data_IF_748767073999
#
_entry.id   IF_748767073999
#
_cell.length_a   1.000
_cell.length_b   1.000
_cell.length_c   1.000
_cell.angle_alpha   90.00
_cell.angle_beta   90.00
_cell.angle_gamma   90.00
#
_symmetry.space_group_name_H-M   'P 1'
#
loop_
_entity.id
_entity.type
_entity.pdbx_description
1 polymer ?
#
# COMPACT_ATOMS: atom_id res chain seq x y z
N UNK A 1 -25.32 0.68 15.68
CA UNK A 1 -24.96 1.25 14.40
C UNK A 1 -23.60 1.00 14.05
N UNK A 2 -23.24 0.39 12.92
CA UNK A 2 -22.65 -0.49 13.06
C UNK A 2 -21.39 -0.68 13.52
N UNK A 3 -20.66 -1.46 13.96
CA UNK A 3 -19.76 -2.40 14.81
C UNK A 3 -18.31 -1.64 13.39
N UNK A 4 -17.51 -0.67 14.21
CA UNK A 4 -15.87 -0.68 13.77
C UNK A 4 -15.62 -2.17 13.15
N UNK A 5 -15.82 -2.01 11.86
CA UNK A 5 -15.13 -3.08 11.48
C UNK A 5 -13.21 -3.11 11.37
N UNK A 6 -13.28 -3.44 12.96
CA UNK A 6 -11.43 -3.86 13.33
C UNK A 6 -11.45 -4.57 12.37
N UNK A 7 -10.46 -4.26 11.27
CA UNK A 7 -10.13 -5.14 10.05
C UNK A 7 -8.77 -5.58 10.48
N UNK A 8 -8.42 -6.52 11.31
CA UNK A 8 -7.74 -6.90 12.05
C UNK A 8 -7.14 -7.88 10.27
N UNK A 9 -6.30 -7.56 10.23
CA UNK A 9 -4.84 -8.16 9.31
C UNK A 9 -5.13 -9.76 9.68
N UNK A 10 -6.12 -10.68 8.38
CA UNK A 10 -5.47 -12.09 8.83
C UNK A 10 -4.38 -12.54 8.43
N UNK A 11 -3.20 -12.63 9.74
CA UNK A 11 -2.01 -13.10 9.72
C UNK A 11 -1.61 -14.19 9.27
N UNK A 12 -2.44 -15.14 9.29
CA UNK A 12 -2.53 -16.49 9.30
C UNK A 12 -2.64 -16.56 7.53
N UNK A 13 -3.89 -16.11 6.97
CA UNK A 13 -4.15 -15.88 5.37
C UNK A 13 -2.51 -15.42 4.74
N UNK A 14 -2.14 -14.14 5.41
CA UNK A 14 -0.96 -13.15 4.88
C UNK A 14 0.25 -14.15 5.24
N UNK A 15 0.21 -15.06 6.05
CA UNK A 15 1.26 -16.10 6.43
C UNK A 15 1.42 -17.41 5.52
N UNK A 16 0.24 -17.41 4.90
CA UNK A 16 0.07 -18.51 4.16
C UNK A 16 0.41 -18.10 2.72
N UNK A 17 -0.15 -17.15 1.93
CA UNK A 17 0.34 -16.43 0.89
C UNK A 17 2.38 -16.35 0.85
N UNK A 18 3.18 -15.57 1.64
CA UNK A 18 4.26 -15.95 2.06
C UNK A 18 5.04 -17.11 1.84
N UNK A 19 4.49 -17.78 2.50
CA UNK A 19 4.75 -19.25 2.57
C UNK A 19 4.88 -20.13 1.26
N UNK A 20 3.43 -19.88 0.66
CA UNK A 20 3.50 -20.48 -0.58
C UNK A 20 3.91 -19.64 -1.40
N UNK A 21 4.44 -18.43 -2.10
CA UNK A 21 5.58 -17.75 -2.93
C UNK A 21 6.46 -18.60 -2.86
N UNK A 22 7.49 -18.52 -1.50
CA UNK A 22 8.68 -19.42 -1.02
C UNK A 22 8.40 -20.77 -1.14
N UNK A 23 7.82 -21.62 -1.31
CA UNK A 23 7.23 -22.97 -1.74
C UNK A 23 7.57 -23.51 -2.91
N UNK A 24 6.54 -22.28 -3.67
CA UNK A 24 6.03 -22.69 -5.23
C UNK A 24 7.35 -22.01 -6.11
N UNK A 25 8.57 -21.52 -5.61
CA UNK A 25 9.65 -21.59 -6.30
C UNK A 25 10.86 -22.52 -5.50
N UNK A 26 10.41 -23.20 -4.22
CA UNK A 26 11.50 -24.34 -3.95
C UNK A 26 12.71 -23.84 -2.80
N UNK A 27 11.80 -22.66 -2.48
CA UNK A 27 12.86 -21.96 -1.40
C UNK A 27 13.42 -22.89 -0.01
N UNK A 28 14.16 -22.69 0.62
CA UNK A 28 13.85 -23.03 1.68
C UNK A 28 14.51 -21.94 2.99
N UNK A 29 13.44 -21.87 3.72
CA UNK A 29 13.87 -21.13 4.95
C UNK A 29 15.21 -20.65 5.57
N UNK A 30 16.26 -21.82 5.51
CA UNK A 30 17.37 -21.59 5.70
C UNK A 30 18.05 -20.31 4.83
N UNK A 31 17.44 -20.48 3.48
CA UNK A 31 18.45 -19.53 2.44
C UNK A 31 18.02 -18.36 2.57
N UNK A 32 16.79 -17.76 3.23
CA UNK A 32 16.33 -16.51 3.09
C UNK A 32 17.47 -15.86 4.29
N UNK A 33 17.76 -16.60 5.46
CA UNK A 33 18.41 -16.03 6.70
C UNK A 33 20.18 -15.39 6.06
N UNK A 34 20.22 -15.87 4.85
CA UNK A 34 21.61 -15.25 4.18
C UNK A 34 21.33 -13.71 3.35
N UNK A 35 19.80 -14.32 3.09
CA UNK A 35 19.32 -12.55 2.32
C UNK A 35 18.58 -11.79 2.53
N UNK A 36 18.21 -11.51 3.75
CA UNK A 36 17.27 -10.53 4.66
C UNK A 36 18.11 -9.89 5.76
N UNK A 37 17.64 -8.67 5.96
CA UNK A 37 18.91 -7.79 7.11
C UNK A 37 18.00 -8.52 7.97
N UNK A 38 16.65 -8.87 8.24
CA UNK A 38 15.64 -9.05 9.86
C UNK A 38 16.32 -10.53 9.82
N UNK A 39 17.80 -11.16 9.98
CA UNK A 39 18.17 -12.55 10.81
C UNK A 39 17.27 -13.29 10.22
N UNK A 40 16.27 -13.27 9.21
CA UNK A 40 16.15 -14.19 9.24
C UNK A 40 14.94 -15.48 9.82
N UNK A 41 15.02 -15.36 11.67
CA UNK A 41 15.03 -16.27 12.11
C UNK A 41 13.16 -16.35 12.37
N UNK A 42 12.73 -15.71 12.23
CA UNK A 42 11.03 -15.38 12.41
C UNK A 42 10.39 -15.98 11.01
N UNK A 43 10.92 -16.35 9.91
CA UNK A 43 9.95 -16.32 9.11
C UNK A 43 9.32 -17.39 9.27
N UNK A 44 9.30 -18.42 9.71
CA UNK A 44 8.37 -19.74 10.35
C UNK A 44 7.30 -18.89 11.35
N UNK A 45 7.48 -17.98 12.17
CA UNK A 45 5.97 -17.41 12.39
C UNK A 45 5.47 -16.41 11.95
N UNK A 46 6.12 -15.71 10.65
CA UNK A 46 5.25 -14.87 9.91
C UNK A 46 4.39 -15.91 8.98
N UNK A 47 5.11 -17.00 8.79
CA UNK A 47 4.53 -18.15 7.31
C UNK A 47 3.43 -18.82 8.43
N UNK A 48 3.61 -19.06 9.36
CA UNK A 48 2.38 -19.75 10.52
C UNK A 48 1.27 -18.83 10.73
N UNK A 49 1.22 -17.18 10.27
CA UNK A 49 0.26 -16.32 11.23
C UNK A 49 0.75 -16.15 12.87
N UNK A 50 1.54 -16.47 13.37
CA UNK A 50 1.86 -16.23 14.69
C UNK A 50 2.13 -14.83 15.01
N UNK A 51 2.68 -14.29 14.11
CA UNK A 51 3.64 -12.94 14.38
C UNK A 51 3.34 -12.20 12.65
N UNK A 52 3.38 -10.55 12.33
CA UNK A 52 3.33 -10.02 11.32
C UNK A 52 4.22 -10.37 10.49
N UNK A 53 4.14 -10.42 9.09
CA UNK A 53 4.87 -10.37 8.68
C UNK A 53 5.91 -9.21 8.41
N UNK A 54 7.06 -9.13 8.77
CA UNK A 54 8.07 -7.88 8.18
C UNK A 54 7.97 -7.48 7.11
N UNK A 55 7.99 -5.85 6.80
CA UNK A 55 8.23 -5.43 5.35
C UNK A 55 9.09 -5.66 4.26
N UNK A 56 10.72 -6.41 5.34
CA UNK A 56 11.52 -6.80 4.76
C UNK A 56 11.83 -8.22 4.24
N UNK A 57 10.55 -8.99 4.45
CA UNK A 57 10.32 -10.18 3.98
C UNK A 57 9.15 -10.51 3.11
N UNK A 58 8.78 -9.40 2.71
CA UNK A 58 7.84 -8.86 1.92
C UNK A 58 8.40 -8.19 0.89
N UNK A 59 9.64 -7.72 0.70
CA UNK A 59 10.27 -6.90 -0.27
C UNK A 59 11.44 -7.99 -0.84
N UNK A 60 11.88 -8.72 0.27
CA UNK A 60 12.54 -9.94 -0.51
C UNK A 60 11.64 -11.16 -1.16
N UNK A 61 10.63 -11.10 -0.81
CA UNK A 61 9.80 -11.86 -1.55
C UNK A 61 9.43 -11.73 -2.94
N UNK A 62 9.24 -10.07 -2.90
CA UNK A 62 8.76 -9.13 -4.10
C UNK A 62 10.18 -9.56 -4.87
N UNK A 63 11.01 -8.82 -4.59
CA UNK A 63 12.65 -8.23 -5.33
C UNK A 63 12.86 -10.21 -6.13
N UNK A 64 12.77 -11.07 -5.05
CA UNK A 64 13.27 -12.57 -5.80
C UNK A 64 12.26 -13.06 -6.39
N UNK A 65 11.03 -13.23 -6.25
CA UNK A 65 9.85 -14.07 -6.66
C UNK A 65 9.06 -13.19 -7.32
N UNK A 66 8.25 -11.76 -7.46
CA UNK A 66 7.78 -10.73 -8.31
C UNK A 66 6.99 -10.81 -7.50
N UNK A 67 6.68 -11.24 -6.57
CA UNK A 67 5.20 -11.17 -5.67
C UNK A 67 4.92 -9.96 -5.44
N UNK A 68 3.65 -9.10 -5.96
CA UNK A 68 3.17 -8.02 -5.35
C UNK A 68 2.65 -7.68 -3.66
N UNK A 69 2.84 -6.58 -3.21
CA UNK A 69 2.91 -6.66 -2.33
C UNK A 69 1.20 -6.46 -1.71
N UNK A 70 0.36 -6.01 -2.95
CA UNK A 70 -0.74 -6.24 -2.96
C UNK A 70 -1.48 -7.72 -2.74
N UNK A 71 -0.78 -8.48 -3.46
CA UNK A 71 -1.10 -10.14 -3.41
C UNK A 71 -0.67 -10.71 -2.04
N UNK A 72 0.64 -10.45 -1.81
CA UNK A 72 1.10 -10.70 -0.74
C UNK A 72 0.45 -10.19 1.22
N UNK A 73 -0.56 -9.38 1.31
CA UNK A 73 -1.14 -8.66 2.26
C UNK A 73 -2.45 -8.76 2.59
N UNK A 74 -3.32 -8.32 1.47
CA UNK A 74 -4.71 -8.25 0.54
C UNK A 74 -4.98 -9.23 -0.81
N UNK A 75 -4.00 -10.39 -0.92
CA UNK A 75 -4.51 -11.56 -1.78
C UNK A 75 -4.75 -10.41 -3.12
N UNK A 76 -4.91 -9.01 -3.47
CA UNK A 76 -5.21 -8.32 -4.37
C UNK A 76 -4.43 -8.62 -5.72
N UNK A 77 -4.51 -9.69 -6.61
CA UNK A 77 -3.42 -9.72 -7.64
C UNK A 77 -3.48 -7.98 -8.72
N UNK A 78 -2.22 -8.12 -8.88
CA UNK A 78 -1.84 -7.27 -9.75
C UNK A 78 -0.89 -6.94 -10.92
N UNK A 79 -1.46 -7.13 -12.29
CA UNK A 79 -0.03 -7.34 -13.10
C UNK A 79 0.76 -6.13 -13.00
N UNK A 80 2.04 -6.66 -12.68
CA UNK A 80 3.57 -5.93 -12.34
C UNK A 80 4.35 -5.87 -13.65
N UNK A 81 4.50 -4.60 -14.13
CA UNK A 81 5.66 -4.80 -15.24
C UNK A 81 6.88 -5.56 -15.12
N UNK A 82 7.61 -5.62 -16.60
CA UNK A 82 8.70 -6.52 -16.60
C UNK A 82 10.17 -5.24 -16.08
N UNK A 83 9.74 -4.30 -16.06
CA UNK A 83 10.70 -3.33 -15.57
C UNK A 83 10.79 -3.73 -13.71
N UNK A 84 9.58 -3.56 -13.33
CA UNK A 84 9.36 -3.61 -11.99
C UNK A 84 9.92 -5.38 -11.16
N UNK A 85 9.81 -6.03 -11.94
CA UNK A 85 10.08 -7.57 -11.36
C UNK A 85 11.77 -7.69 -11.53
N UNK A 86 12.08 -6.96 -12.37
CA UNK A 86 13.75 -7.25 -12.81
C UNK A 86 14.25 -6.02 -12.08
N UNK A 87 13.95 -5.10 -11.65
CA UNK A 87 14.55 -3.87 -10.93
C UNK A 87 14.32 -4.69 -9.36
N UNK A 88 15.68 -4.31 -8.75
CA UNK A 88 15.37 -4.74 -7.49
C UNK A 88 15.53 -3.42 -6.59
N UNK A 89 14.05 -3.17 -5.41
CA UNK A 89 14.02 -2.09 -4.99
C UNK A 89 14.17 -2.06 -3.70
N UNK A 90 14.46 -1.03 -3.06
CA UNK A 90 14.52 -1.16 -1.55
C UNK A 90 13.18 0.13 -0.82
N UNK A 91 13.41 0.47 0.32
CA UNK A 91 12.20 1.23 1.05
C UNK A 91 13.29 2.41 0.74
N UNK A 92 12.61 3.54 0.09
CA UNK A 92 13.76 4.95 0.34
C UNK A 92 12.45 5.64 1.22
N UNK A 93 12.74 6.11 2.16
CA UNK A 93 11.28 7.14 3.44
C UNK A 93 11.37 8.13 2.12
N UNK A 94 12.44 8.83 1.58
CA UNK A 94 11.82 10.11 1.04
C UNK A 94 11.27 10.20 -0.13
N UNK A 95 11.80 9.52 -1.22
CA UNK A 95 10.77 8.87 -2.09
C UNK A 95 9.20 8.57 -2.00
N UNK A 96 9.13 7.73 -0.72
CA UNK A 96 7.83 7.45 -0.34
C UNK A 96 6.88 8.60 0.55
N UNK A 97 7.54 9.40 0.81
CA UNK A 97 7.49 10.75 1.19
C UNK A 97 6.83 11.64 0.59
N UNK A 98 7.81 11.93 -0.18
CA UNK A 98 7.63 12.90 -1.33
C UNK A 98 6.27 12.55 -2.10
N UNK A 99 6.19 11.12 -2.14
CA UNK A 99 4.79 10.57 -3.18
C UNK A 99 3.62 10.77 -2.68
N UNK A 100 3.72 10.52 -1.65
CA UNK A 100 2.56 10.72 -0.38
C UNK A 100 1.79 12.16 -0.56
N UNK A 101 3.33 13.06 -0.04
CA UNK A 101 2.79 14.42 0.06
C UNK A 101 2.21 15.13 -1.24
N UNK A 102 2.75 13.97 -2.56
CA UNK A 102 2.35 15.14 -4.04
C UNK A 102 0.85 14.77 -4.28
N UNK A 103 0.68 13.17 -3.93
CA UNK A 103 -1.06 13.09 -4.28
C UNK A 103 -1.75 13.56 -2.86
N UNK A 104 -1.10 13.95 -1.88
CA UNK A 104 -2.10 14.60 -0.81
C UNK A 104 -2.37 16.05 -1.32
N UNK A 105 -1.20 17.26 -1.91
CA UNK A 105 -1.69 18.24 -2.27
C UNK A 105 -2.61 18.44 -3.47
N UNK A 106 -2.89 17.32 -4.71
CA UNK A 106 -3.42 17.09 -5.19
C UNK A 106 -5.00 16.73 -5.01
N UNK A 107 -5.04 16.29 -3.93
CA UNK A 107 -6.56 16.09 -3.07
C UNK A 107 -7.13 17.83 -2.41
N UNK A 108 -6.25 18.58 -1.85
CA UNK A 108 -6.42 19.70 -2.04
C UNK A 108 -6.53 19.62 -0.37
N UNK A 109 -5.98 18.81 0.35
CA UNK A 109 -5.96 18.04 1.67
C UNK A 109 -4.54 18.56 2.46
N UNK A 110 -4.56 19.40 3.77
CA UNK A 110 -4.23 19.67 4.69
C UNK A 110 -3.29 18.14 5.49
N UNK A 111 -2.27 18.35 6.07
CA UNK A 111 -1.76 17.13 6.60
C UNK A 111 -2.86 16.91 7.81
N UNK A 112 -3.45 17.91 8.17
CA UNK A 112 -4.68 17.16 9.59
C UNK A 112 -5.56 16.62 9.07
N UNK A 113 -6.24 16.84 7.84
CA UNK A 113 -7.35 16.14 6.98
C UNK A 113 -6.69 15.22 6.69
N UNK A 114 -5.42 14.80 5.68
CA UNK A 114 -5.51 13.52 5.79
C UNK A 114 -4.89 12.63 6.51
N UNK A 115 -4.02 12.70 8.01
CA UNK A 115 -4.04 12.71 9.05
C UNK A 115 -5.07 11.62 9.31
N UNK A 116 -6.45 12.71 9.65
CA UNK A 116 -7.40 11.92 10.02
C UNK A 116 -8.09 10.37 9.02
N UNK A 117 -7.69 10.89 7.84
CA UNK A 117 -8.40 10.08 6.61
C UNK A 117 -7.58 8.86 7.04
N UNK A 118 -6.70 9.15 6.96
CA UNK A 118 -5.93 7.25 7.40
C UNK A 118 -5.69 7.32 8.67
N UNK A 119 -6.22 7.80 9.95
CA UNK A 119 -5.70 7.48 11.26
C UNK A 119 -4.70 7.89 12.00
N UNK A 120 -3.79 8.92 11.41
CA UNK A 120 -2.73 9.68 12.08
C UNK A 120 -2.76 10.73 12.43
N UNK A 121 -1.68 11.40 13.75
CA UNK A 121 -2.00 12.60 13.53
C UNK A 121 -1.26 13.24 12.32
N UNK A 122 -1.72 15.08 12.54
CA UNK A 122 -0.36 15.44 11.48
C UNK A 122 0.75 15.30 11.91
N UNK A 123 1.30 15.69 12.96
CA UNK A 123 2.90 15.19 13.12
C UNK A 123 3.10 13.74 12.42
N UNK A 124 2.28 12.76 13.11
CA UNK A 124 2.38 11.63 11.76
C UNK A 124 2.73 11.66 10.47
N UNK A 125 1.76 12.44 9.81
CA UNK A 125 2.05 12.53 8.33
C UNK A 125 3.15 13.39 7.84
N UNK A 126 3.47 14.24 8.49
CA UNK A 126 4.89 15.24 9.01
C UNK A 126 5.93 14.20 8.39
N UNK A 127 6.06 13.42 9.65
CA UNK A 127 6.91 12.34 9.76
C UNK A 127 7.39 11.31 8.17
N UNK A 128 5.97 11.02 8.05
CA UNK A 128 6.01 10.17 6.97
C UNK A 128 6.63 10.91 5.87
N UNK A 129 5.85 12.31 5.21
CA UNK A 129 5.83 12.99 4.18
C UNK A 129 7.60 13.78 3.97
N UNK A 130 8.56 13.98 5.04
CA UNK A 130 9.63 14.07 5.18
C UNK A 130 10.63 13.06 5.01
N UNK A 131 10.17 12.05 4.75
CA UNK A 131 10.85 11.21 4.89
C UNK A 131 11.60 10.48 5.96
N UNK A 132 11.05 10.82 7.71
CA UNK A 132 11.66 9.95 8.91
C UNK A 132 11.31 9.04 8.97
N UNK A 133 10.01 8.64 8.70
CA UNK A 133 9.46 7.19 9.05
C UNK A 133 8.86 6.97 7.91
N UNK A 134 9.03 5.42 7.03
CA UNK A 134 8.26 4.99 6.07
C UNK A 134 7.46 3.93 6.57
N UNK A 135 6.04 3.74 6.24
CA UNK A 135 4.30 3.58 6.72
C UNK A 135 4.48 2.08 7.01
N UNK A 136 4.47 1.33 8.33
CA UNK A 136 4.24 0.21 8.49
C UNK A 136 2.76 0.01 7.38
N UNK A 137 3.02 -1.22 7.52
CA UNK A 137 2.14 -1.99 6.55
C UNK A 137 0.52 -1.85 6.88
N UNK A 138 0.56 -1.91 8.26
CA UNK A 138 -1.25 -1.32 8.90
C UNK A 138 -1.31 0.20 7.98
N UNK A 139 -0.42 1.14 8.24
CA UNK A 139 -0.77 2.61 7.65
C UNK A 139 -0.86 2.58 6.52
N UNK A 140 0.16 1.52 5.55
CA UNK A 140 -0.10 1.65 4.37
C UNK A 140 -1.32 1.31 3.50
N UNK A 141 -1.97 -0.17 4.06
CA UNK A 141 -3.38 -0.54 3.91
C UNK A 141 -4.41 0.54 4.23
N UNK A 142 -4.02 1.51 5.26
CA UNK A 142 -5.23 2.49 5.37
C UNK A 142 -5.02 3.27 4.55
N UNK A 143 -3.42 3.82 3.92
CA UNK A 143 -3.46 4.80 2.74
C UNK A 143 -3.94 4.26 1.30
N UNK A 144 -3.78 2.88 1.66
CA UNK A 144 -4.19 2.43 0.23
C UNK A 144 -6.03 2.55 0.00
N UNK A 145 -6.55 2.00 1.25
CA UNK A 145 -8.22 2.51 1.46
C UNK A 145 -8.49 3.66 0.85
N UNK A 146 -7.72 4.81 1.90
CA UNK A 146 -7.90 6.17 1.04
C UNK A 146 -7.46 6.83 0.08
N UNK A 147 -6.44 6.48 -0.95
CA UNK A 147 -6.30 6.62 -2.03
C UNK A 147 -6.37 5.94 -3.20
N UNK A 148 -7.03 4.76 -3.28
CA UNK A 148 -7.33 4.03 -3.92
C UNK A 148 -6.06 3.29 -4.91
N UNK A 149 -4.77 3.74 -3.70
CA UNK A 149 -3.61 3.45 -4.67
C UNK A 149 -3.03 2.15 -4.09
N UNK A 150 -2.22 1.15 -4.87
CA UNK A 150 -1.55 -0.05 -4.65
C UNK A 150 -0.41 -0.28 -3.63
N UNK A 151 -0.34 -1.09 -3.20
CA UNK A 151 0.45 -1.08 -1.60
C UNK A 151 1.93 -1.13 -2.54
N UNK A 152 2.21 -1.76 -3.87
CA UNK A 152 3.42 -1.25 -4.40
C UNK A 152 3.61 0.38 -5.49
N UNK A 153 2.45 0.52 -5.46
CA UNK A 153 2.46 1.98 -6.01
C UNK A 153 2.81 2.86 -4.67
N UNK A 154 2.60 2.92 -3.27
CA UNK A 154 3.04 3.66 -2.17
C UNK A 154 4.45 3.56 -1.63
N UNK A 155 4.92 2.15 -1.60
CA UNK A 155 5.66 1.53 -1.39
C UNK A 155 7.35 2.50 -2.04
N UNK A 156 6.68 2.15 -3.74
CA UNK A 156 7.87 2.15 -4.40
C UNK A 156 7.59 3.07 -6.15
N UNK A 157 6.15 3.25 -6.53
CA UNK A 157 5.68 4.52 -7.31
C UNK A 157 5.26 3.44 -8.44
N UNK A 158 5.82 2.00 -8.21
CA UNK A 158 4.98 0.89 -9.14
C UNK A 158 3.58 1.30 -9.72
N UNK A 159 2.69 1.52 -10.77
CA UNK A 159 1.81 1.29 -11.50
C UNK A 159 1.33 0.39 -12.09
N UNK A 160 0.18 -0.40 -11.54
CA UNK A 160 -0.62 -1.80 -12.02
C UNK A 160 -0.94 -1.67 -13.58
N UNK A 161 0.09 -2.51 -14.38
CA UNK A 161 -0.67 -3.14 -16.05
C UNK A 161 -2.46 -2.90 -15.78
N UNK A 162 -2.99 -2.07 -16.60
CA UNK A 162 -4.17 -2.39 -16.78
C UNK A 162 -4.32 -3.22 -18.48
N UNK A 163 -4.68 -4.33 -18.29
CA UNK A 163 -5.03 -4.90 -19.50
C UNK A 163 -6.09 -4.02 -20.49
N UNK A 164 -5.39 -4.23 -21.80
CA UNK A 164 -5.84 -3.33 -22.89
C UNK A 164 -7.80 -3.47 -22.95
N UNK A 165 -8.09 -5.12 -22.18
CA UNK A 165 -9.32 -4.80 -22.82
C UNK A 165 -10.02 -4.28 -21.34
N UNK A 166 -9.89 -3.63 -20.40
CA UNK A 166 -10.01 -2.96 -19.11
C UNK A 166 -9.85 -1.61 -19.02
N UNK A 167 -9.08 -1.11 -19.83
CA UNK A 167 -9.01 0.36 -20.38
C UNK A 167 -10.41 0.98 -20.20
N UNK A 168 -11.17 1.09 -21.35
CA UNK A 168 -12.28 1.37 -21.23
C UNK A 168 -12.85 1.59 -20.46
N UNK A 169 -13.52 0.58 -19.24
CA UNK A 169 -14.09 0.82 -18.11
C UNK A 169 -13.25 1.43 -17.02
N UNK A 170 -12.22 1.75 -16.72
CA UNK A 170 -11.49 2.40 -16.32
C UNK A 170 -11.57 4.30 -16.82
N UNK A 171 -11.49 4.54 -17.85
CA UNK A 171 -11.98 5.64 -18.56
C UNK A 171 -13.08 6.15 -18.24
N UNK A 172 -14.15 5.18 -17.91
CA UNK A 172 -15.53 5.78 -17.24
C UNK A 172 -15.66 5.76 -15.94
N UNK A 173 -15.13 5.16 -15.07
CA UNK A 173 -15.08 5.34 -13.61
C UNK A 173 -14.42 6.45 -13.59
N UNK A 174 -13.62 7.08 -13.61
CA UNK A 174 -12.95 8.25 -13.40
C UNK A 174 -13.41 9.41 -14.03
N UNK A 175 -14.20 9.19 -15.13
CA UNK A 175 -15.00 10.12 -15.47
C UNK A 175 -16.39 10.43 -14.30
N UNK A 176 -16.88 9.26 -14.00
CA UNK A 176 -18.59 9.40 -13.10
C UNK A 176 -17.44 9.78 -11.99
N UNK A 177 -16.34 9.63 -11.16
CA UNK A 177 -15.90 9.91 -10.29
C UNK A 177 -15.27 11.79 -10.47
N UNK A 178 -14.90 12.23 -11.52
CA UNK A 178 -15.02 13.34 -11.85
C UNK A 178 -16.06 14.21 -11.60
N UNK A 179 -17.54 13.73 -12.14
CA UNK A 179 -18.50 14.57 -12.16
C UNK A 179 -19.42 14.16 -10.70
N UNK A 180 -18.92 13.47 -10.37
CA UNK A 180 -19.68 13.62 -8.55
C UNK A 180 -19.06 14.34 -8.25
N UNK A 181 -18.14 14.87 -8.31
CA UNK A 181 -17.05 16.12 -7.04
C UNK A 181 -17.53 17.63 -7.57
N UNK A 182 -18.14 17.71 -8.95
CA UNK A 182 -18.23 18.83 -9.60
C UNK A 182 -20.30 19.29 -9.21
N UNK A 183 -21.16 18.10 -8.92
CA UNK A 183 -22.33 18.55 -8.33
C UNK A 183 -22.69 19.02 -7.59
N UNK A 184 -22.05 20.02 -6.68
CA UNK A 184 -22.28 20.83 -5.33
C UNK A 184 -22.34 22.23 -6.12
N UNK A 185 -23.51 22.99 -6.73
CA UNK A 185 -23.32 24.11 -6.75
C UNK A 185 -23.85 25.17 -5.71
N UNK A 186 -23.10 26.21 -5.38
CA UNK A 186 -22.89 27.17 -4.06
C UNK A 186 -24.24 27.64 -4.30
N UNK A 187 -25.21 27.96 -2.98
CA UNK A 187 -26.03 29.34 -2.96
C UNK A 187 -26.18 29.35 -1.27
N UNK A 188 -26.47 30.26 -0.69
CA UNK A 188 -25.95 31.96 -1.37
C UNK A 188 -25.90 32.72 -0.09
N UNK A 189 -24.70 33.12 0.36
CA UNK A 189 -24.70 34.59 1.12
C UNK A 189 -25.79 35.56 1.35
N UNK A 190 -26.79 35.68 2.02
CA UNK A 190 -27.21 37.60 2.13
C UNK A 190 -27.47 37.44 3.48
N UNK A 191 -26.66 38.33 4.58
CA UNK A 191 -26.73 39.48 4.77
C UNK A 191 -27.49 40.32 5.43
N UNK A 192 -27.70 40.64 6.43
CA UNK A 192 -28.26 42.13 7.18
C UNK A 192 -29.86 42.46 7.31
N UNK A 193 -30.68 41.88 8.05
CA UNK A 193 -30.93 42.93 9.05
C UNK A 193 -31.79 42.25 10.29
#
# INVERSE_FOLDING_TARGET
MEKELENTLDWREIGQRFKEVRERHNYKRSMIMEKTDDQGGAVYKYEAGAQPASTNYALFLRNTFGASFDWLYDGVENLRSERDRTEKKIFNPRAIGARLKAIRLKMGLTQKEFGLLIGLSSVGVGNIENGHRTPEIKTALKIKRALGKPLDWIYFGDEPIIPKKNRLQAKQSKSNQIKSNQSSPKAKKKSRL
#
